data_IF_069548275476
#
_entry.id   IF_069548275476
#
_cell.length_a   1.000
_cell.length_b   1.000
_cell.length_c   1.000
_cell.angle_alpha   90.00
_cell.angle_beta   90.00
_cell.angle_gamma   90.00
#
_symmetry.space_group_name_H-M   'P 1'
#
loop_
_entity.id
_entity.type
_entity.pdbx_description
1 polymer ?
#
# COMPACT_ATOMS: atom_id res chain seq x y z
N UNK A 1 9.68 7.76 22.25
CA UNK A 1 10.74 6.58 21.14
C UNK A 1 12.09 7.00 21.23
N UNK A 2 12.14 8.13 20.26
CA UNK A 2 13.40 8.97 19.78
C UNK A 2 14.57 9.27 20.41
N UNK A 3 14.26 9.93 21.24
CA UNK A 3 14.87 10.74 22.28
C UNK A 3 15.49 9.62 23.52
N UNK A 4 14.65 8.68 23.65
CA UNK A 4 14.87 7.60 24.57
C UNK A 4 16.10 6.73 24.31
N UNK A 5 15.85 6.19 22.70
CA UNK A 5 16.90 5.67 22.25
C UNK A 5 18.23 6.32 21.86
N UNK A 6 18.04 7.69 22.12
CA UNK A 6 19.72 8.47 21.78
C UNK A 6 20.19 8.32 23.31
N UNK A 7 19.71 8.13 24.36
CA UNK A 7 19.96 8.87 25.73
C UNK A 7 20.98 7.31 26.45
N UNK A 8 20.76 6.41 25.92
CA UNK A 8 21.10 5.31 26.32
C UNK A 8 21.80 4.03 25.63
N UNK A 9 22.61 3.20 25.96
CA UNK A 9 23.54 2.96 25.26
C UNK A 9 23.06 1.08 25.73
N UNK A 10 21.99 1.07 26.34
CA UNK A 10 21.57 -0.17 27.22
C UNK A 10 20.29 -0.60 26.10
N UNK A 11 20.42 -2.10 26.53
CA UNK A 11 18.85 -2.29 25.96
C UNK A 11 17.68 -1.45 25.91
N UNK A 12 16.85 -1.43 24.82
CA UNK A 12 15.51 -0.91 25.11
C UNK A 12 13.94 -1.78 24.69
N UNK A 13 13.16 -1.60 25.14
CA UNK A 13 12.50 -2.18 24.29
C UNK A 13 10.84 -1.23 24.67
N UNK A 14 10.42 -1.25 23.50
CA UNK A 14 9.04 -0.32 23.58
C UNK A 14 7.80 -1.12 23.63
N UNK A 15 7.76 -1.38 24.75
CA UNK A 15 6.33 -2.75 25.06
C UNK A 15 4.81 -2.57 24.59
N UNK A 16 4.97 -0.51 24.11
CA UNK A 16 3.55 -0.32 23.82
C UNK A 16 3.83 -0.41 22.21
N UNK A 17 4.61 -0.36 21.59
CA UNK A 17 5.17 -0.13 20.19
C UNK A 17 5.43 1.63 20.33
N UNK A 18 6.06 1.71 18.63
CA UNK A 18 5.36 3.33 18.40
C UNK A 18 4.60 3.61 17.32
N UNK A 19 4.09 4.72 17.95
CA UNK A 19 2.84 5.13 17.19
C UNK A 19 3.17 6.75 16.91
N UNK A 20 3.10 7.30 15.34
CA UNK A 20 3.07 8.72 14.98
C UNK A 20 2.95 8.67 13.74
N UNK A 21 3.28 9.57 12.90
CA UNK A 21 2.98 10.18 11.48
C UNK A 21 4.10 9.53 10.37
N UNK A 22 3.75 9.20 9.35
CA UNK A 22 4.30 8.33 8.27
C UNK A 22 5.82 9.57 7.83
N UNK A 23 5.64 11.19 8.34
CA UNK A 23 6.82 11.45 7.90
C UNK A 23 7.47 11.70 8.95
N UNK A 24 7.61 11.42 9.85
CA UNK A 24 8.56 10.98 11.10
C UNK A 24 9.20 9.63 11.33
N UNK A 25 8.65 8.96 10.23
CA UNK A 25 9.65 7.74 10.41
C UNK A 25 10.09 7.50 9.23
N UNK A 26 9.41 8.11 8.15
CA UNK A 26 9.82 8.07 6.46
C UNK A 26 9.93 9.26 5.72
N UNK A 27 10.48 9.64 4.75
CA UNK A 27 10.50 10.41 3.39
C UNK A 27 9.84 10.56 2.56
N UNK A 28 8.74 11.17 1.94
CA UNK A 28 8.39 10.69 0.60
C UNK A 28 9.15 10.13 -0.38
N UNK A 29 10.62 9.85 -0.43
CA UNK A 29 11.16 8.98 -1.22
C UNK A 29 11.37 7.63 -0.90
N UNK A 30 10.79 7.20 0.24
CA UNK A 30 11.18 6.24 1.26
C UNK A 30 12.55 5.94 1.99
N UNK A 31 13.26 6.97 1.88
CA UNK A 31 13.80 7.16 2.94
C UNK A 31 13.79 6.97 4.59
N UNK A 32 14.48 6.34 5.47
CA UNK A 32 14.32 6.40 6.66
C UNK A 32 14.31 7.63 7.78
N UNK A 33 13.61 7.92 8.47
CA UNK A 33 14.60 9.48 9.46
C UNK A 33 15.42 8.45 10.59
N UNK A 34 16.34 9.62 10.43
CA UNK A 34 17.42 8.68 11.42
C UNK A 34 16.87 8.66 12.80
N UNK A 35 16.02 9.28 13.38
CA UNK A 35 15.83 9.25 15.01
C UNK A 35 14.41 7.86 14.77
N UNK A 36 13.77 7.47 13.79
CA UNK A 36 12.88 6.39 13.63
C UNK A 36 13.89 5.10 13.65
N UNK A 37 14.76 4.83 12.80
CA UNK A 37 16.09 4.00 12.39
C UNK A 37 16.91 4.21 13.45
N UNK A 38 17.14 4.73 14.75
CA UNK A 38 17.59 4.30 16.02
C UNK A 38 16.91 3.69 16.65
N UNK A 39 15.83 4.09 16.62
CA UNK A 39 14.38 3.21 17.59
C UNK A 39 14.33 2.10 17.24
N UNK A 40 14.07 1.54 15.81
CA UNK A 40 14.27 -0.05 15.45
C UNK A 40 15.59 -0.76 15.42
N UNK A 41 16.38 0.23 15.46
CA UNK A 41 17.63 -0.84 15.71
C UNK A 41 17.71 -1.08 17.07
N UNK A 42 17.35 -0.29 18.01
CA UNK A 42 17.53 -1.02 19.49
C UNK A 42 16.37 -1.77 19.57
N UNK A 43 15.19 -1.61 19.00
CA UNK A 43 14.54 -2.94 19.48
C UNK A 43 13.89 -2.90 17.96
N UNK A 44 14.20 -4.32 17.53
CA UNK A 44 14.51 -4.57 16.05
C UNK A 44 12.58 -5.15 16.05
N UNK A 45 11.98 -6.14 17.09
CA UNK A 45 10.52 -6.58 16.87
C UNK A 45 9.68 -5.61 17.26
N UNK A 46 9.73 -4.17 17.26
CA UNK A 46 9.07 -3.11 17.58
C UNK A 46 7.91 -3.26 16.81
N UNK A 47 6.41 -3.20 17.46
CA UNK A 47 5.44 -2.99 16.98
C UNK A 47 5.10 -1.48 16.68
N UNK A 48 4.69 -1.22 15.23
CA UNK A 48 4.78 0.34 14.92
C UNK A 48 3.07 0.70 14.38
N UNK A 49 2.96 1.83 14.39
CA UNK A 49 1.31 2.30 14.07
C UNK A 49 1.53 3.59 13.60
N UNK A 50 1.63 3.99 12.23
CA UNK A 50 1.32 5.00 11.28
C UNK A 50 -0.47 5.50 11.17
N UNK A 51 0.00 6.93 11.61
CA UNK A 51 -1.89 7.49 12.22
C UNK A 51 -2.08 8.28 11.21
N UNK A 52 -1.49 8.21 10.03
CA UNK A 52 -2.17 9.09 8.62
C UNK A 52 -1.64 8.37 7.40
N UNK A 53 -1.79 8.97 6.36
CA UNK A 53 -2.02 8.48 5.27
C UNK A 53 -0.11 8.43 4.42
N UNK A 54 0.06 7.43 3.63
CA UNK A 54 1.00 7.50 3.24
C UNK A 54 1.03 6.66 2.07
N UNK A 55 2.56 7.27 1.43
CA UNK A 55 2.47 6.31 -0.10
C UNK A 55 3.55 5.08 0.13
N UNK A 56 3.35 4.66 -1.07
CA UNK A 56 4.15 3.01 -0.77
C UNK A 56 5.24 2.99 -0.58
N UNK A 57 6.68 3.90 -1.02
CA UNK A 57 7.85 4.02 -1.06
C UNK A 57 8.01 4.30 0.67
N UNK A 58 7.12 5.12 1.34
CA UNK A 58 6.99 4.99 2.85
C UNK A 58 6.90 3.99 3.86
N UNK A 59 5.85 3.11 3.00
CA UNK A 59 5.08 2.10 3.49
C UNK A 59 5.98 1.26 3.85
N UNK A 60 6.95 0.33 2.56
CA UNK A 60 8.10 0.19 2.24
C UNK A 60 8.64 0.05 3.16
N UNK A 61 9.42 1.49 3.21
CA UNK A 61 10.40 1.24 4.07
C UNK A 61 10.06 1.66 5.87
N UNK A 62 8.94 1.93 6.09
CA UNK A 62 8.42 1.90 7.32
C UNK A 62 8.40 0.15 8.40
N UNK A 63 7.72 -0.91 6.94
CA UNK A 63 7.55 -2.16 7.10
C UNK A 63 9.08 -3.35 7.40
N UNK A 64 9.78 -2.68 6.31
CA UNK A 64 11.29 -3.10 6.78
C UNK A 64 12.34 -2.87 7.87
N UNK A 65 11.45 -1.85 8.21
CA UNK A 65 12.21 -1.32 9.82
C UNK A 65 11.91 -1.88 10.97
N UNK A 66 10.83 -2.56 11.03
CA UNK A 66 10.60 -3.63 12.32
C UNK A 66 10.29 -5.28 12.16
N UNK A 67 10.84 -6.12 12.45
CA UNK A 67 9.99 -7.27 12.00
C UNK A 67 8.55 -7.48 13.27
N UNK A 68 7.98 -6.54 13.63
CA UNK A 68 7.28 -6.93 14.77
C UNK A 68 6.03 -6.47 13.97
N UNK A 69 4.81 -6.41 14.54
CA UNK A 69 3.42 -6.30 13.56
C UNK A 69 3.63 -4.68 13.32
N UNK A 70 3.07 -4.37 11.97
CA UNK A 70 2.26 -3.01 11.50
C UNK A 70 1.59 -2.51 11.11
N UNK A 71 0.74 -1.88 11.25
CA UNK A 71 -0.51 -1.18 11.10
C UNK A 71 -0.52 0.20 10.58
N UNK A 72 -1.07 0.16 9.38
CA UNK A 72 -1.00 1.68 8.57
C UNK A 72 -2.54 1.85 8.96
N UNK A 73 -2.79 2.35 9.93
CA UNK A 73 -3.85 2.86 11.05
C UNK A 73 -5.07 3.85 10.47
N UNK A 74 -4.65 4.18 8.74
CA UNK A 74 -5.58 5.67 8.37
C UNK A 74 -6.41 4.51 7.66
N UNK A 75 -7.74 5.45 7.63
CA UNK A 75 -8.91 4.74 6.71
C UNK A 75 -8.59 4.81 4.92
N UNK A 76 -7.32 5.78 4.72
CA UNK A 76 -7.48 5.72 3.60
C UNK A 76 -5.94 4.97 3.12
N UNK A 77 -5.44 4.50 4.01
CA UNK A 77 -4.32 3.44 4.09
C UNK A 77 -2.57 4.19 3.35
N UNK A 78 -2.42 3.31 2.33
CA UNK A 78 -1.95 3.21 1.23
C UNK A 78 -2.29 4.29 0.10
N UNK A 79 -1.81 5.36 0.07
CA UNK A 79 -2.26 6.39 -1.00
C UNK A 79 -1.17 6.72 -2.36
N UNK A 80 -1.40 6.45 -3.40
CA UNK A 80 -0.63 6.73 -4.63
C UNK A 80 -1.18 6.61 -5.95
N UNK A 81 -0.74 6.20 -7.09
CA UNK A 81 -0.95 6.57 -8.35
C UNK A 81 -1.01 4.82 -8.73
N UNK A 82 -1.81 4.70 -9.56
CA UNK A 82 -1.60 3.10 -9.89
C UNK A 82 -0.55 2.81 -10.52
N UNK A 83 0.30 3.72 -11.22
CA UNK A 83 1.93 3.15 -11.26
C UNK A 83 2.86 2.85 -10.65
N UNK A 84 2.51 3.98 -9.42
CA UNK A 84 3.56 3.29 -8.28
C UNK A 84 3.26 2.17 -7.40
N UNK A 85 2.11 1.34 -7.95
CA UNK A 85 1.63 0.32 -7.00
C UNK A 85 1.91 -0.89 -8.04
N UNK A 86 1.66 -0.91 -9.20
CA UNK A 86 1.63 -1.98 -10.04
C UNK A 86 2.21 -1.28 -11.91
N UNK A 87 2.72 -2.30 -12.70
CA UNK A 87 3.12 -1.92 -13.76
C UNK A 87 1.71 -2.02 -14.44
N UNK A 88 1.81 -1.60 -15.91
CA UNK A 88 0.61 -1.53 -17.11
C UNK A 88 0.56 -3.15 -17.07
N UNK A 89 1.20 -3.83 -17.05
CA UNK A 89 0.80 -5.39 -17.78
C UNK A 89 0.92 -6.21 -16.57
N UNK A 90 0.23 -5.57 -15.36
CA UNK A 90 -0.42 -6.22 -14.17
C UNK A 90 0.75 -6.96 -13.14
N UNK A 91 2.00 -6.72 -13.40
CA UNK A 91 3.33 -6.82 -12.33
C UNK A 91 3.11 -6.15 -10.88
N UNK A 92 2.88 -6.64 -10.06
CA UNK A 92 2.89 -5.50 -8.47
C UNK A 92 4.60 -5.08 -8.67
N UNK A 93 4.13 -4.13 -8.06
CA UNK A 93 5.34 -3.26 -7.60
C UNK A 93 6.12 -3.89 -6.73
N UNK A 94 7.29 -3.81 -6.36
CA UNK A 94 7.97 -4.60 -5.18
C UNK A 94 7.86 -3.59 -3.87
N UNK A 95 7.79 -2.64 -4.23
CA UNK A 95 7.62 -1.77 -2.40
C UNK A 95 5.97 -1.92 -2.10
N UNK A 96 5.06 -2.31 -3.23
CA UNK A 96 3.46 -2.29 -2.72
C UNK A 96 3.99 -4.35 -1.61
N UNK A 97 4.50 -5.06 -2.19
CA UNK A 97 4.70 -5.83 -1.75
C UNK A 97 5.06 -6.51 -0.76
N UNK A 98 6.18 -5.09 -0.43
CA UNK A 98 6.85 -5.46 0.88
C UNK A 98 6.02 -5.03 1.97
N UNK A 99 5.20 -3.76 1.62
CA UNK A 99 4.07 -3.15 2.62
C UNK A 99 3.19 -3.94 3.06
N UNK A 100 2.94 -4.58 1.90
CA UNK A 100 1.38 -5.31 2.43
C UNK A 100 1.72 -7.01 2.56
N UNK A 101 2.99 -7.33 2.61
CA UNK A 101 3.44 -8.78 2.89
C UNK A 101 3.93 -9.41 3.87
N UNK A 102 4.36 -10.39 3.90
CA UNK A 102 4.62 -10.97 5.47
C UNK A 102 5.66 -9.93 5.58
N UNK A 103 5.48 -9.37 7.09
CA UNK A 103 6.20 -8.19 7.75
C UNK A 103 5.32 -6.81 7.92
N UNK A 104 4.68 -6.76 6.54
CA UNK A 104 3.79 -5.57 6.07
C UNK A 104 2.16 -5.89 6.67
N UNK A 105 1.50 -4.54 6.62
CA UNK A 105 -0.37 -4.88 6.93
C UNK A 105 -0.59 -5.17 5.19
N UNK A 106 -1.02 -6.61 5.82
CA UNK A 106 -2.06 -7.11 4.26
C UNK A 106 -3.18 -6.61 4.70
N UNK A 107 -4.00 -5.87 5.69
CA UNK A 107 -5.11 -5.62 5.74
C UNK A 107 -5.14 -4.13 5.48
N UNK A 108 -4.28 -3.47 5.58
CA UNK A 108 -4.59 -2.14 5.18
C UNK A 108 -5.28 -1.60 3.47
N UNK A 109 -6.19 -0.38 4.06
CA UNK A 109 -6.49 0.36 3.18
C UNK A 109 -5.69 0.61 1.85
N UNK A 110 -6.17 0.87 0.38
CA UNK A 110 -5.11 1.31 -0.70
C UNK A 110 -6.00 1.84 -1.42
N UNK A 111 -5.57 3.42 -1.62
CA UNK A 111 -6.23 4.28 -2.26
C UNK A 111 -5.49 4.73 -3.72
N UNK A 112 -5.82 4.80 -4.78
CA UNK A 112 -5.70 4.58 -6.24
C UNK A 112 -5.90 5.68 -6.57
N UNK A 113 -4.77 7.11 -6.64
CA UNK A 113 -5.55 8.15 -7.37
C UNK A 113 -5.33 8.96 -8.20
N UNK A 114 -5.00 7.70 -9.32
CA UNK A 114 -4.78 7.95 -10.83
C UNK A 114 -4.79 6.32 -11.34
N UNK A 115 -5.80 7.07 -12.62
CA UNK A 115 -7.10 5.58 -13.55
C UNK A 115 -5.84 4.54 -13.64
N UNK A 116 -6.40 3.38 -12.88
CA UNK A 116 -5.93 2.19 -13.56
C UNK A 116 -6.62 1.06 -14.76
N UNK A 117 -5.63 0.56 -15.00
CA UNK A 117 -5.86 -0.01 -16.25
C UNK A 117 -6.56 -1.86 -15.98
N UNK A 118 -7.05 -2.60 -16.25
CA UNK A 118 -7.77 -3.70 -15.62
C UNK A 118 -6.58 -4.16 -15.40
N UNK A 119 -5.09 -4.70 -15.58
CA UNK A 119 -4.51 -5.80 -15.04
C UNK A 119 -3.73 -4.77 -13.85
N UNK A 120 -3.49 -3.77 -13.50
CA UNK A 120 -3.02 -3.12 -12.81
C UNK A 120 -4.45 -3.38 -11.54
N UNK A 121 -5.39 -2.92 -11.55
CA UNK A 121 -6.53 -3.02 -10.72
C UNK A 121 -6.62 -4.42 -10.25
N UNK A 122 -6.40 -5.43 -10.85
CA UNK A 122 -7.07 -6.93 -10.26
C UNK A 122 -5.65 -6.77 -9.35
N UNK A 123 -4.58 -6.84 -9.50
CA UNK A 123 -3.34 -7.28 -8.94
C UNK A 123 -3.21 -6.23 -8.05
N UNK A 124 -3.73 -5.03 -8.06
CA UNK A 124 -3.62 -4.07 -6.58
C UNK A 124 -4.99 -4.23 -5.90
N UNK A 125 -6.13 -5.10 -5.68
CA UNK A 125 -7.17 -5.53 -5.16
C UNK A 125 -6.80 -7.05 -4.43
N UNK A 126 -6.19 -7.69 -5.51
CA UNK A 126 -5.32 -8.87 -5.06
C UNK A 126 -4.49 -8.69 -3.79
N UNK A 127 -3.98 -7.42 -3.47
CA UNK A 127 -2.66 -7.58 -2.76
C UNK A 127 -3.24 -6.92 -1.24
N UNK A 128 -4.23 -6.22 -1.18
CA UNK A 128 -5.16 -6.37 0.50
C UNK A 128 -5.83 -6.44 0.81
N UNK A 129 -6.63 -7.13 2.35
CA UNK A 129 -7.32 -7.41 2.36
C UNK A 129 -8.63 -6.64 3.06
N UNK A 130 -8.08 -5.00 3.49
CA UNK A 130 -8.85 -3.95 3.56
C UNK A 130 -9.16 -3.47 2.10
N UNK A 131 -9.77 -1.95 2.28
CA UNK A 131 -10.70 -1.30 1.39
C UNK A 131 -9.47 -0.95 0.56
N UNK A 132 -10.16 -0.93 -1.11
CA UNK A 132 -9.57 -0.99 -2.11
C UNK A 132 -10.03 0.54 -2.66
N UNK A 133 -10.13 1.47 -2.77
CA UNK A 133 -10.65 2.98 -3.62
C UNK A 133 -9.64 3.07 -4.86
N UNK A 134 -10.54 2.85 -6.17
CA UNK A 134 -10.21 3.52 -7.61
C UNK A 134 -10.68 5.32 -7.54
N UNK A 135 -10.16 5.85 -6.96
CA UNK A 135 -10.63 7.09 -7.08
C UNK A 135 -10.73 7.77 -8.33
N UNK A 136 -9.65 7.35 -9.29
CA UNK A 136 -9.35 7.86 -10.95
C UNK A 136 -10.49 7.02 -11.57
N UNK A 137 -10.87 5.24 -11.16
CA UNK A 137 -11.65 4.55 -11.32
C UNK A 137 -10.60 3.75 -12.44
N UNK A 138 -10.84 2.54 -13.42
CA UNK A 138 -10.56 1.65 -13.55
C UNK A 138 -10.84 2.11 -15.16
N UNK A 139 -9.66 2.32 -16.19
CA UNK A 139 -9.88 2.51 -18.14
C UNK A 139 -9.16 1.55 -18.60
N UNK A 140 -10.05 0.95 -19.59
CA UNK A 140 -8.63 -0.03 -20.13
C UNK A 140 -10.39 -0.01 -21.90
N UNK A 141 -9.41 -1.08 -22.63
CA UNK A 141 -10.28 -1.24 -23.88
C UNK A 141 -11.39 -2.33 -23.51
N UNK A 142 -12.47 -2.12 -23.97
CA UNK A 142 -13.80 -3.31 -24.46
C UNK A 142 -12.70 -4.97 -24.03
N UNK A 143 -12.07 -5.30 -24.81
CA UNK A 143 -11.01 -6.74 -24.86
C UNK A 143 -10.51 -6.63 -23.42
N UNK A 144 -10.39 -6.23 -22.45
CA UNK A 144 -9.32 -6.05 -21.26
C UNK A 144 -10.72 -6.22 -20.66
N UNK A 145 -12.48 -5.81 -20.45
CA UNK A 145 -12.68 -6.08 -19.57
C UNK A 145 -13.98 -6.93 -20.20
N UNK A 146 -13.85 -7.44 -21.32
CA UNK A 146 -15.35 -8.43 -21.89
C UNK A 146 -14.38 -9.59 -22.56
N UNK A 147 -15.07 -10.35 -22.89
CA UNK A 147 -15.08 -11.50 -23.76
C UNK A 147 -15.52 -11.21 -25.19
N UNK A 148 -15.20 -12.22 -26.30
CA UNK A 148 -15.94 -11.66 -27.43
C UNK A 148 -17.53 -12.60 -27.24
N UNK A 149 -17.62 -13.12 -26.43
CA UNK A 149 -19.15 -13.46 -26.32
C UNK A 149 -20.42 -12.63 -25.11
N UNK A 150 -19.40 -11.47 -24.91
CA UNK A 150 -19.88 -10.55 -24.10
C UNK A 150 -19.96 -10.83 -22.32
N UNK A 151 -19.33 -12.30 -22.43
CA UNK A 151 -18.89 -12.36 -20.79
C UNK A 151 -17.60 -11.46 -20.05
N UNK A 152 -18.27 -11.24 -18.84
CA UNK A 152 -17.19 -10.55 -18.23
C UNK A 152 -16.18 -11.41 -17.99
N UNK A 153 -14.59 -10.49 -18.05
CA UNK A 153 -13.05 -10.96 -17.97
C UNK A 153 -12.80 -10.87 -16.34
N UNK A 154 -12.24 -12.23 -15.91
CA UNK A 154 -12.18 -12.26 -14.34
C UNK A 154 -11.64 -11.75 -13.60
N UNK A 155 -10.48 -10.77 -14.61
CA UNK A 155 -9.38 -9.65 -13.83
C UNK A 155 -10.37 -8.50 -13.30
N UNK A 156 -11.27 -7.87 -14.51
CA UNK A 156 -12.24 -6.79 -14.70
C UNK A 156 -13.17 -7.25 -13.19
N UNK A 157 -13.92 -8.46 -13.02
CA UNK A 157 -14.74 -9.07 -11.79
C UNK A 157 -13.96 -8.80 -11.21
N UNK A 158 -12.74 -9.29 -10.74
CA UNK A 158 -12.16 -9.03 -9.46
C UNK A 158 -11.76 -7.49 -9.22
N UNK A 159 -10.90 -7.05 -9.74
CA UNK A 159 -11.16 -5.04 -9.88
C UNK A 159 -12.18 -4.84 -9.09
N UNK A 160 -13.14 -4.98 -9.63
CA UNK A 160 -14.64 -4.57 -9.24
C UNK A 160 -15.83 -5.11 -7.91
N UNK A 161 -14.75 -5.76 -7.43
CA UNK A 161 -15.44 -6.38 -6.78
C UNK A 161 -14.78 -5.74 -5.25
N UNK A 162 -13.65 -5.83 -5.09
CA UNK A 162 -13.50 -4.64 -3.63
C UNK A 162 -13.60 -3.09 -3.84
N UNK A 163 -13.85 -2.55 -5.38
CA UNK A 163 -14.23 -1.08 -5.34
C UNK A 163 -15.89 -1.35 -5.72
N UNK A 164 -16.75 -1.48 -5.86
CA UNK A 164 -18.27 -1.44 -6.27
C UNK A 164 -18.63 -0.26 -7.18
N UNK A 165 -18.12 0.75 -6.29
CA UNK A 165 -18.51 2.13 -6.93
C UNK A 165 -17.35 3.10 -7.85
N UNK A 166 -15.92 2.15 -8.01
CA UNK A 166 -15.37 2.68 -9.66
C UNK A 166 -15.70 3.02 -10.50
N UNK A 167 -15.21 4.30 -11.30
CA UNK A 167 -15.76 4.49 -12.46
C UNK A 167 -15.38 3.92 -13.58
N UNK A 168 -16.02 3.29 -14.36
CA UNK A 168 -15.58 2.24 -15.59
C UNK A 168 -15.02 3.36 -17.04
N UNK A 169 -14.16 3.53 -17.46
CA UNK A 169 -14.08 4.16 -18.25
C UNK A 169 -13.41 3.51 -19.42
N UNK A 170 -14.14 3.06 -20.27
CA UNK A 170 -14.14 2.78 -22.03
C UNK A 170 -13.16 3.73 -23.09
N UNK A 171 -11.99 2.86 -23.77
CA UNK A 171 -11.25 4.13 -23.95
C UNK A 171 -11.47 3.66 -25.52
N UNK A 172 -12.20 2.23 -25.74
CA UNK A 172 -12.62 2.34 -27.35
C UNK A 172 -14.16 1.93 -27.38
N UNK A 173 -14.67 1.94 -28.68
CA UNK A 173 -16.15 1.55 -28.82
C UNK A 173 -15.91 -0.05 -29.70
N UNK A 174 -17.08 -1.00 -29.09
CA UNK A 174 -16.87 -1.76 -29.48
C UNK A 174 -17.85 -2.01 -30.69
N UNK A 175 -16.85 -1.92 -31.84
CA UNK A 175 -17.71 -2.40 -32.93
C UNK A 175 -18.21 -4.03 -33.51
#
# INVERSE_FOLDING_TARGET
AYTIAEATTGVIQFTNGITDVAAAMSNTLGKIETKFGTATTDDTDVAITVSDTLNVEQAKTIAEASIGTINFAHADGIVDTAANLALTNGTIDPSLTAATGSGGDDSTAITITTAANVAQAAIIAARSSGEIDFQAGIQDNVLAMSEVDGSIKNAFNAATQDDINAAIIVLDVAN
#
